data_IF_421666013649
#
_entry.id   IF_421666013649
#
_cell.length_a   1.000
_cell.length_b   1.000
_cell.length_c   1.000
_cell.angle_alpha   90.00
_cell.angle_beta   90.00
_cell.angle_gamma   90.00
#
_symmetry.space_group_name_H-M   'P 1'
#
loop_
_entity.id
_entity.type
_entity.pdbx_description
1 polymer ?
#
# COMPACT_ATOMS: atom_id res chain seq x y z
N UNK A 1 7.44 -0.65 -30.00
CA UNK A 1 8.86 -0.41 -29.11
C UNK A 1 8.51 -0.41 -27.25
N UNK A 2 8.69 -1.83 -26.99
CA UNK A 2 8.71 -1.77 -26.06
C UNK A 2 9.57 -1.48 -24.89
N UNK A 3 9.93 -0.90 -24.50
CA UNK A 3 11.62 -0.73 -23.57
C UNK A 3 11.73 -1.44 -22.34
N UNK A 4 12.43 -2.68 -22.19
CA UNK A 4 13.08 -3.34 -21.19
C UNK A 4 13.83 -2.25 -20.37
N UNK A 5 12.30 -1.86 -19.46
CA UNK A 5 13.19 -1.60 -18.18
C UNK A 5 13.76 -2.12 -17.33
N UNK A 6 15.04 -2.73 -17.08
CA UNK A 6 15.31 -3.15 -15.82
C UNK A 6 15.46 -2.52 -14.91
N UNK A 7 14.25 -2.47 -14.41
CA UNK A 7 13.97 -2.10 -13.15
C UNK A 7 15.08 -2.59 -12.21
N UNK A 8 15.35 -1.09 -11.59
CA UNK A 8 16.70 -1.40 -10.21
C UNK A 8 15.36 -2.16 -8.91
N UNK A 9 16.02 -3.38 -8.18
CA UNK A 9 14.91 -3.13 -7.40
C UNK A 9 14.67 -2.13 -6.61
N UNK A 10 15.80 -1.05 -6.30
CA UNK A 10 15.55 -0.24 -5.27
C UNK A 10 14.25 1.00 -6.56
N UNK A 11 14.17 0.53 -7.54
CA UNK A 11 13.33 2.10 -8.37
C UNK A 11 11.63 0.72 -8.53
N UNK A 12 10.96 0.65 -7.49
CA UNK A 12 9.67 -0.28 -7.13
C UNK A 12 8.36 1.20 -7.02
N UNK A 13 7.47 1.04 -8.12
CA UNK A 13 6.62 2.22 -8.49
C UNK A 13 5.65 2.28 -6.96
N UNK A 14 5.15 2.73 -6.07
CA UNK A 14 4.23 3.22 -5.22
C UNK A 14 3.27 2.32 -4.78
N UNK A 15 2.62 2.30 -6.00
CA UNK A 15 1.55 1.15 -6.06
C UNK A 15 1.90 -0.27 -6.01
N UNK A 16 2.95 -0.72 -6.90
CA UNK A 16 3.19 -1.75 -7.04
C UNK A 16 3.87 -2.98 -5.48
N UNK A 17 3.93 -1.31 -4.53
CA UNK A 17 4.44 -1.56 -3.57
C UNK A 17 3.09 -2.62 -2.33
N UNK A 18 2.36 -1.06 -2.63
CA UNK A 18 0.89 -1.38 -1.86
C UNK A 18 0.58 -2.56 -2.71
N UNK A 19 0.79 -2.65 -3.32
CA UNK A 19 0.29 -4.56 -4.08
C UNK A 19 0.95 -5.27 -3.66
N UNK A 20 2.34 -5.59 -2.95
CA UNK A 20 2.84 -6.59 -2.48
C UNK A 20 2.81 -6.80 -1.22
N UNK A 21 1.97 -5.35 -0.55
CA UNK A 21 1.10 -5.36 1.14
C UNK A 21 0.29 -5.83 0.99
N UNK A 22 -0.63 -6.51 -0.20
CA UNK A 22 -1.77 -7.02 -0.08
C UNK A 22 -1.81 -8.73 0.83
N UNK A 23 -2.62 -8.41 1.56
CA UNK A 23 -2.26 -9.89 3.00
C UNK A 23 -1.91 -9.28 4.22
N UNK A 24 -0.89 -8.38 4.02
CA UNK A 24 0.14 -8.16 4.85
C UNK A 24 -0.79 -6.99 5.80
N UNK A 25 -0.08 -6.86 6.99
CA UNK A 25 -1.16 -5.79 8.43
C UNK A 25 -0.01 -4.52 8.45
N UNK A 26 -0.56 -3.73 7.55
CA UNK A 26 -0.15 -2.06 7.08
C UNK A 26 -0.39 -1.53 8.65
N UNK A 27 0.42 -0.33 8.66
CA UNK A 27 0.35 0.32 9.22
C UNK A 27 0.09 2.32 8.76
N UNK A 28 -1.12 2.81 8.73
CA UNK A 28 -1.19 4.13 7.88
C UNK A 28 -1.04 4.98 8.93
N UNK A 29 -1.00 6.12 8.61
CA UNK A 29 -0.48 7.18 9.08
C UNK A 29 -1.31 8.56 8.21
N UNK A 30 -3.07 9.04 8.88
CA UNK A 30 -3.39 9.52 8.49
C UNK A 30 -2.85 11.23 8.77
N UNK A 31 -3.34 12.04 7.58
CA UNK A 31 -3.22 14.04 8.64
C UNK A 31 -4.37 14.24 9.35
N UNK A 32 -3.39 14.57 10.43
CA UNK A 32 -4.28 14.90 11.53
C UNK A 32 -3.80 13.97 12.67
N UNK A 33 -2.33 13.04 12.65
CA UNK A 33 -1.94 12.31 13.45
C UNK A 33 -2.93 11.14 13.95
N UNK A 34 -4.02 11.04 13.42
CA UNK A 34 -4.90 9.68 13.27
C UNK A 34 -4.02 8.39 12.97
N UNK A 35 -3.93 7.24 13.52
CA UNK A 35 -3.07 6.12 12.86
C UNK A 35 -4.06 5.14 12.98
N UNK A 36 -3.76 4.12 11.87
CA UNK A 36 -5.00 2.96 11.39
C UNK A 36 -3.94 1.75 11.60
N UNK A 37 -4.23 0.86 11.61
CA UNK A 37 -3.46 -0.39 11.92
C UNK A 37 -4.13 -1.59 11.43
N UNK A 38 -4.11 -2.34 10.02
CA UNK A 38 -5.39 -3.18 10.10
C UNK A 38 -4.07 -4.24 8.78
N UNK A 39 -4.78 -5.33 8.52
CA UNK A 39 -4.55 -5.57 7.27
C UNK A 39 -4.94 -5.49 6.16
N UNK A 40 -4.49 -5.31 4.92
CA UNK A 40 -4.26 -4.71 3.70
C UNK A 40 -5.40 -5.67 2.83
N UNK A 41 -6.56 -5.75 2.25
CA UNK A 41 -7.42 -6.53 1.44
C UNK A 41 -7.46 -6.06 0.13
N UNK A 42 -6.94 -4.81 -0.07
CA UNK A 42 -7.02 -4.25 -1.38
C UNK A 42 -6.76 -2.88 -1.49
N UNK A 43 -6.67 -2.28 -3.09
CA UNK A 43 -6.57 -0.59 -2.27
C UNK A 43 -7.03 -0.12 -4.33
N UNK A 44 -7.53 0.61 -4.31
CA UNK A 44 -8.11 1.35 -6.22
C UNK A 44 -6.99 2.39 -6.67
N UNK A 45 -6.99 3.10 -7.79
CA UNK A 45 -5.87 3.82 -8.12
C UNK A 45 -5.89 4.99 -7.78
N UNK A 46 -7.15 5.25 -6.83
CA UNK A 46 -6.89 6.75 -6.04
C UNK A 46 -6.74 6.17 -4.75
N UNK A 47 -5.82 5.29 -4.43
CA UNK A 47 -5.38 4.71 -3.45
C UNK A 47 -6.38 4.97 -1.57
N UNK A 48 -8.17 4.43 -2.00
CA UNK A 48 -8.88 4.29 -0.95
C UNK A 48 -8.31 2.64 -1.05
N UNK A 49 -7.95 2.40 0.56
CA UNK A 49 -7.66 1.27 0.81
C UNK A 49 -9.03 0.60 1.70
N UNK A 50 -8.99 -0.76 1.72
CA UNK A 50 -10.11 -1.73 2.16
C UNK A 50 -9.31 -2.38 3.66
N UNK A 51 -9.62 -2.35 4.39
CA UNK A 51 -8.80 -3.15 5.88
C UNK A 51 -9.72 -3.99 6.48
N UNK A 52 -9.29 -5.29 6.86
CA UNK A 52 -9.87 -6.28 7.64
C UNK A 52 -9.06 -5.87 9.13
N UNK A 53 -9.51 -6.62 10.68
CA UNK A 53 -8.76 -6.72 11.32
C UNK A 53 -8.32 -5.38 12.26
N UNK A 54 -8.94 -3.83 11.92
CA UNK A 54 -8.70 -2.78 11.75
C UNK A 54 -8.53 -2.23 13.52
N UNK A 55 -7.43 -1.77 14.01
CA UNK A 55 -7.31 -0.80 15.26
C UNK A 55 -7.05 0.62 14.64
N UNK A 56 -8.07 1.94 14.96
CA UNK A 56 -7.37 3.03 15.48
C UNK A 56 -7.14 3.41 16.52
N UNK A 57 -6.14 4.91 16.54
CA UNK A 57 -5.63 5.38 17.16
C UNK A 57 -5.47 6.73 17.12
#
# INVERSE_FOLDING_TARGET
>A
MAANATTNPSQLLPLELVDKCIGSRIHIIMKSDKEIVGTLLGFDDFVNMVLEDVTEL
#
